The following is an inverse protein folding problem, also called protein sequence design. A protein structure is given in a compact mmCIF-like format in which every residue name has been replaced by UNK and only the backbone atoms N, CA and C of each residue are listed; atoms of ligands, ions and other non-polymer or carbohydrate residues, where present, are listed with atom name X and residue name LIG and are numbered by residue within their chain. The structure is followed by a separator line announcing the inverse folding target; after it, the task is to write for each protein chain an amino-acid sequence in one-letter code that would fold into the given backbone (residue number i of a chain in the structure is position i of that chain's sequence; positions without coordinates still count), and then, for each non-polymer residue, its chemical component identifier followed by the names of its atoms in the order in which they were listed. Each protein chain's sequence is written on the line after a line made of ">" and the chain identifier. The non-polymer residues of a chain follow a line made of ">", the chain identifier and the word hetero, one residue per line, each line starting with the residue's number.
data_IF_635433969911
#
_entry.id   IF_635433969911
#
_cell.length_a   1.000
_cell.length_b   1.000
_cell.length_c   1.000
_cell.angle_alpha   90.00
_cell.angle_beta   90.00
_cell.angle_gamma   90.00
#
_symmetry.space_group_name_H-M   'P 1'
#
loop_
_entity.id
_entity.type
_entity.pdbx_description
1 polymer ?
#
# COMPACT_ATOMS: atom_id res chain seq x y z
N UNK A 1 -44.55 -30.74 40.61
CA UNK A 1 -43.51 -30.88 39.19
C UNK A 1 -42.47 -30.29 39.24
N UNK A 2 -41.26 -29.62 40.20
CA UNK A 2 -40.04 -29.26 40.35
C UNK A 2 -39.13 -30.04 40.42
N UNK A 3 -39.26 -31.56 40.42
CA UNK A 3 -38.11 -32.63 40.58
C UNK A 3 -37.72 -33.24 39.50
N UNK A 4 -38.29 -33.14 38.19
CA UNK A 4 -37.77 -33.61 36.71
C UNK A 4 -36.80 -32.38 36.17
N UNK A 5 -36.30 -31.09 36.48
CA UNK A 5 -35.85 -30.08 36.40
C UNK A 5 -34.20 -30.62 36.69
N UNK A 6 -34.10 -31.43 38.16
CA UNK A 6 -32.86 -31.51 38.76
C UNK A 6 -32.17 -33.00 38.47
N UNK A 7 -33.33 -33.91 37.74
CA UNK A 7 -32.50 -34.85 37.08
C UNK A 7 -31.66 -34.61 35.54
N UNK A 8 -32.02 -33.59 35.25
CA UNK A 8 -30.69 -33.01 33.60
C UNK A 8 -29.81 -32.51 33.77
N UNK A 9 -29.39 -31.95 34.86
CA UNK A 9 -28.26 -31.39 35.20
C UNK A 9 -27.27 -32.32 35.57
N UNK A 10 -27.55 -33.47 36.01
CA UNK A 10 -26.89 -34.43 36.82
C UNK A 10 -26.02 -35.41 35.58
N UNK A 11 -26.15 -35.28 34.33
CA UNK A 11 -25.67 -35.85 33.38
C UNK A 11 -24.84 -35.39 32.45
N UNK A 12 -24.00 -34.38 33.14
CA UNK A 12 -23.02 -33.56 32.29
C UNK A 12 -21.57 -34.59 32.85
N UNK A 13 -21.53 -35.89 32.02
CA UNK A 13 -20.47 -36.41 32.05
C UNK A 13 -19.48 -35.39 31.43
N UNK A 14 -18.66 -34.56 31.94
CA UNK A 14 -17.42 -33.67 31.56
C UNK A 14 -16.61 -34.22 30.89
N UNK A 15 -16.20 -33.19 29.89
CA UNK A 15 -15.09 -33.48 29.03
C UNK A 15 -13.62 -33.91 30.02
N UNK A 16 -13.06 -35.31 29.46
CA UNK A 16 -11.89 -35.45 30.20
C UNK A 16 -11.09 -34.33 29.91
N UNK A 17 -10.13 -34.34 30.57
CA UNK A 17 -8.69 -33.84 30.49
C UNK A 17 -7.77 -34.37 29.43
N UNK A 18 -7.44 -35.62 28.96
CA UNK A 18 -7.30 -36.39 28.12
C UNK A 18 -7.99 -36.02 26.37
N UNK A 19 -9.21 -35.42 26.65
CA UNK A 19 -10.06 -35.61 25.54
C UNK A 19 -9.34 -33.82 24.72
N UNK A 20 -9.72 -32.83 26.03
CA UNK A 20 -9.14 -31.62 25.96
C UNK A 20 -7.73 -31.13 25.45
N UNK A 21 -6.33 -32.45 26.18
CA UNK A 21 -5.15 -32.57 25.73
C UNK A 21 -5.09 -32.93 24.29
N UNK A 22 -5.95 -34.02 23.69
CA UNK A 22 -5.47 -34.50 22.19
C UNK A 22 -6.09 -33.54 21.39
N UNK A 23 -7.03 -32.45 21.82
CA UNK A 23 -7.55 -31.46 20.69
C UNK A 23 -6.33 -30.18 20.57
N UNK A 24 -5.60 -30.06 21.74
CA UNK A 24 -4.91 -29.02 21.81
C UNK A 24 -3.34 -29.34 21.05
N UNK A 25 -3.09 -30.75 20.84
CA UNK A 25 -1.80 -31.37 20.23
C UNK A 25 -2.35 -31.05 19.11
N UNK A 26 -3.26 -31.38 18.52
CA UNK A 26 -3.31 -31.60 16.85
C UNK A 26 -3.81 -29.94 16.31
N UNK A 27 -4.22 -29.22 17.47
CA UNK A 27 -4.28 -27.71 16.91
C UNK A 27 -2.46 -26.90 17.11
N UNK A 28 -2.09 -27.96 17.80
CA UNK A 28 -0.36 -26.85 17.76
C UNK A 28 0.21 -27.77 16.76
N UNK A 29 0.14 -28.44 16.39
CA UNK A 29 0.84 -29.22 15.16
C UNK A 29 -0.22 -28.57 13.69
N UNK A 30 -1.16 -28.42 13.24
CA UNK A 30 -1.74 -27.66 12.06
C UNK A 30 -1.04 -25.88 12.71
N UNK A 31 -0.99 -25.12 13.72
CA UNK A 31 -0.98 -24.03 13.77
C UNK A 31 0.18 -24.25 13.88
N UNK A 32 1.61 -24.89 14.02
CA UNK A 32 2.79 -24.68 13.95
C UNK A 32 3.81 -24.70 12.35
N UNK A 33 2.64 -25.54 11.50
CA UNK A 33 2.78 -25.17 10.14
C UNK A 33 1.95 -23.91 9.21
N UNK A 34 0.95 -23.91 9.69
CA UNK A 34 -0.13 -23.20 9.35
C UNK A 34 0.34 -21.11 9.72
N UNK A 35 0.99 -20.83 10.79
CA UNK A 35 1.25 -19.74 11.22
C UNK A 35 2.45 -19.42 9.96
N UNK A 36 3.31 -19.73 9.85
CA UNK A 36 4.35 -18.93 8.89
C UNK A 36 3.89 -18.76 7.50
N UNK A 37 3.35 -19.98 6.91
CA UNK A 37 2.54 -20.15 5.43
C UNK A 37 1.55 -19.04 5.33
N UNK A 38 0.52 -18.71 6.34
CA UNK A 38 -0.84 -17.61 6.49
C UNK A 38 0.24 -16.19 6.47
N UNK A 39 1.02 -15.85 7.84
CA UNK A 39 2.26 -14.39 7.70
C UNK A 39 2.93 -14.32 6.25
N UNK A 40 3.53 -15.25 5.40
CA UNK A 40 4.34 -15.08 4.26
C UNK A 40 2.82 -14.93 3.46
N UNK A 41 1.69 -15.39 3.26
CA UNK A 41 0.67 -14.87 1.88
C UNK A 41 0.01 -13.28 2.29
N UNK A 42 0.24 -13.18 3.65
CA UNK A 42 -0.32 -11.78 4.14
C UNK A 42 0.65 -10.92 3.86
N UNK A 43 1.78 -10.73 3.83
CA UNK A 43 3.20 -9.94 3.89
C UNK A 43 3.27 -9.71 2.05
N UNK A 44 2.87 -10.68 1.49
CA UNK A 44 2.15 -10.77 0.00
C UNK A 44 1.42 -10.55 -0.63
N UNK A 45 0.42 -10.41 -0.05
CA UNK A 45 -0.47 -9.52 -0.06
C UNK A 45 -0.84 -7.70 0.15
N UNK A 46 0.03 -7.61 1.11
CA UNK A 46 0.46 -6.68 1.58
C UNK A 46 1.29 -5.24 0.06
N UNK A 47 2.43 -5.99 0.14
CA UNK A 47 3.54 -5.99 -1.34
C UNK A 47 2.48 -5.38 -2.54
N UNK A 48 1.49 -6.36 -2.73
CA UNK A 48 0.88 -6.30 -3.78
C UNK A 48 -0.45 -5.09 -3.75
N UNK A 49 -0.57 -4.72 -2.34
CA UNK A 49 -1.78 -3.15 -2.18
C UNK A 49 -0.82 -2.09 -2.19
N UNK A 50 0.56 -2.25 -1.94
CA UNK A 50 1.66 -1.26 -1.86
C UNK A 50 1.77 -1.18 -3.42
N UNK A 51 1.80 -1.85 -4.45
CA UNK A 51 2.18 -2.14 -5.81
C UNK A 51 0.74 -1.16 -6.51
N UNK A 52 -0.23 -1.69 -6.10
CA UNK A 52 -1.52 -1.09 -6.52
C UNK A 52 -1.78 0.42 -6.33
N UNK A 53 -1.49 0.74 -4.79
CA UNK A 53 -1.21 1.78 -4.62
C UNK A 53 -0.28 2.77 -5.70
N UNK A 54 0.62 2.23 -5.72
CA UNK A 54 1.40 2.99 -6.63
C UNK A 54 1.25 3.36 -7.95
N UNK A 55 0.59 1.76 -8.33
CA UNK A 55 -0.18 2.44 -10.20
C UNK A 55 -1.35 3.00 -9.84
N UNK A 56 -2.14 3.42 -8.60
CA UNK A 56 -3.41 4.14 -8.83
C UNK A 56 -2.91 5.86 -8.55
N UNK A 57 -1.58 5.77 -7.89
CA UNK A 57 -0.82 7.41 -7.87
C UNK A 57 -0.34 7.93 -9.09
N UNK A 58 0.47 7.10 -10.00
CA UNK A 58 0.64 7.01 -11.01
C UNK A 58 -0.93 7.46 -12.48
N UNK A 59 -1.65 6.88 -12.23
CA UNK A 59 -2.74 6.95 -12.81
C UNK A 59 -3.44 8.22 -12.57
N UNK A 60 -3.20 8.72 -11.27
CA UNK A 60 -4.06 9.90 -10.79
C UNK A 60 -2.75 11.32 -11.49
N UNK A 61 -1.99 10.92 -11.21
CA UNK A 61 -0.99 11.74 -12.15
C UNK A 61 -0.78 12.33 -13.29
N UNK A 62 -1.34 11.40 -14.46
CA UNK A 62 -1.38 11.09 -15.58
C UNK A 62 -2.91 11.80 -15.65
N UNK A 63 -4.07 11.65 -15.01
CA UNK A 63 -5.05 12.42 -15.11
C UNK A 63 -4.85 14.16 -14.83
N UNK A 64 -4.10 14.45 -13.64
CA UNK A 64 -3.56 15.73 -13.77
C UNK A 64 -3.07 16.22 -14.56
N UNK A 65 -2.27 15.93 -15.33
CA UNK A 65 -0.82 16.24 -16.29
C UNK A 65 -2.06 16.06 -17.78
N UNK A 66 -2.98 15.63 -17.88
CA UNK A 66 -3.95 15.49 -18.67
C UNK A 66 -4.88 16.67 -18.75
N UNK A 67 -4.79 17.18 -17.49
CA UNK A 67 -6.14 18.20 -16.98
C UNK A 67 -5.55 19.73 -16.85
N UNK A 68 -4.13 19.58 -16.05
CA UNK A 68 -3.14 20.63 -15.70
C UNK A 68 -2.11 21.16 -16.78
N UNK A 69 -2.08 21.95 -18.04
CA UNK A 69 -0.77 22.42 -18.53
C UNK A 69 0.56 22.66 -17.73
N UNK A 70 0.46 22.97 -16.62
CA UNK A 70 1.76 23.08 -16.10
C UNK A 70 2.36 22.08 -15.20
N UNK A 71 1.66 20.95 -15.14
CA UNK A 71 2.20 19.70 -15.20
C UNK A 71 3.06 18.79 -16.04
N UNK A 72 3.12 19.48 -17.11
CA UNK A 72 3.67 18.89 -18.45
C UNK A 72 4.75 19.53 -18.54
N UNK A 73 5.88 18.21 -18.42
CA UNK A 73 6.99 18.63 -18.72
C UNK A 73 7.38 18.93 -20.17
N UNK A 74 8.33 19.62 -20.59
CA UNK A 74 8.61 20.08 -22.17
C UNK A 74 9.65 19.91 -22.48
N UNK A 75 10.18 20.59 -23.37
CA UNK A 75 11.63 20.13 -23.59
C UNK A 75 13.21 21.36 -22.82
N UNK A 76 12.15 22.16 -22.43
CA UNK A 76 12.82 23.50 -21.59
C UNK A 76 13.33 22.93 -19.59
N UNK A 77 12.01 22.26 -19.43
CA UNK A 77 11.71 21.42 -18.30
C UNK A 77 11.28 20.13 -18.38
N UNK A 78 12.70 19.27 -18.48
CA UNK A 78 12.11 17.79 -18.92
C UNK A 78 11.62 17.31 -17.63
N UNK A 79 11.39 17.14 -16.82
CA UNK A 79 10.93 16.94 -15.23
C UNK A 79 9.99 17.60 -14.91
N UNK A 80 8.99 17.15 -14.12
CA UNK A 80 8.13 17.96 -12.93
C UNK A 80 8.11 16.47 -11.88
N UNK A 81 7.73 17.19 -10.52
CA UNK A 81 7.70 16.25 -9.77
C UNK A 81 6.29 16.55 -8.72
N UNK A 82 5.19 16.26 -8.95
CA UNK A 82 3.77 16.10 -8.12
C UNK A 82 3.72 14.96 -6.68
N UNK A 83 3.67 15.80 -5.63
CA UNK A 83 3.63 15.59 -4.26
C UNK A 83 2.01 14.49 -4.54
N UNK A 84 2.25 13.31 -3.69
CA UNK A 84 0.95 12.83 -3.14
C UNK A 84 -0.05 13.46 -2.35
N UNK A 85 0.35 14.21 -1.64
CA UNK A 85 -0.39 15.30 -0.84
C UNK A 85 -1.26 16.56 -2.20
N UNK A 86 -1.02 17.19 -3.04
CA UNK A 86 -0.86 17.38 -4.45
C UNK A 86 -2.05 16.96 -4.87
N UNK A 87 -1.63 15.83 -5.32
CA UNK A 87 -3.10 14.94 -5.62
C UNK A 87 -4.16 14.85 -5.15
N UNK A 88 -4.05 14.37 -3.82
CA UNK A 88 -5.22 14.84 -2.63
C UNK A 88 -5.73 15.48 -2.87
N UNK A 89 -5.53 17.11 -2.39
CA UNK A 89 -5.88 18.39 -2.28
C UNK A 89 -6.96 18.78 -3.18
N UNK A 90 -6.60 18.62 -4.75
CA UNK A 90 -7.34 18.83 -5.80
C UNK A 90 -7.89 17.46 -6.59
N UNK A 91 -8.19 16.34 -5.26
CA UNK A 91 -9.05 15.99 -5.72
C UNK A 91 -8.89 14.63 -6.92
N UNK A 92 -7.32 14.70 -7.31
CA UNK A 92 -7.79 13.44 -7.99
C UNK A 92 -6.99 12.22 -7.68
N UNK A 93 -7.00 11.94 -6.21
CA UNK A 93 -7.05 10.55 -5.76
C UNK A 93 -7.11 10.89 -4.25
N UNK A 94 -7.88 9.66 -3.57
CA UNK A 94 -8.23 9.55 -2.14
C UNK A 94 -7.03 9.47 -1.53
N UNK A 95 -6.92 9.56 -0.15
CA UNK A 95 -5.89 9.81 0.42
C UNK A 95 -5.79 7.74 0.79
N UNK A 96 -4.40 7.48 0.95
CA UNK A 96 -3.97 6.22 0.62
C UNK A 96 -3.48 5.69 2.11
N UNK A 97 -4.78 4.92 2.58
CA UNK A 97 -3.77 4.31 3.96
C UNK A 97 -2.91 3.23 3.55
N UNK A 98 -1.76 3.53 5.01
CA UNK A 98 -0.86 2.52 4.74
C UNK A 98 -1.19 1.01 5.30
N UNK A 99 -0.46 0.38 4.39
CA UNK A 99 -0.68 -1.19 4.37
C UNK A 99 -0.38 -2.03 5.74
N UNK A 100 0.57 -1.17 6.31
CA UNK A 100 1.28 -1.91 7.32
C UNK A 100 0.77 -1.67 8.49
N UNK A 101 0.00 -0.11 8.65
CA UNK A 101 -0.98 0.73 9.53
C UNK A 101 -1.90 1.17 9.34
N UNK A 102 -2.98 0.56 9.01
CA UNK A 102 -4.58 1.04 8.65
C UNK A 102 -5.23 2.34 9.33
N UNK A 103 -4.17 2.72 10.28
CA UNK A 103 -4.64 4.09 11.10
C UNK A 103 -4.05 5.15 10.68
N UNK A 104 -2.82 5.27 9.75
CA UNK A 104 -2.09 6.12 9.03
C UNK A 104 -2.03 5.43 7.81
N UNK A 105 -1.86 7.23 6.67
CA UNK A 105 -1.76 7.18 5.59
C UNK A 105 0.01 7.20 5.05
N UNK A 106 -0.08 6.83 4.06
CA UNK A 106 1.60 6.92 3.73
C UNK A 106 2.04 8.43 3.44
N UNK A 107 3.02 8.84 3.49
CA UNK A 107 3.84 9.95 3.90
C UNK A 107 3.58 10.95 2.15
N UNK A 108 2.08 11.75 2.49
CA UNK A 108 2.12 12.60 1.81
C UNK A 108 3.23 13.58 0.81
N UNK A 109 4.23 14.05 1.54
CA UNK A 109 4.71 15.12 1.29
C UNK A 109 4.59 16.80 1.79
N UNK A 110 5.40 17.60 1.36
CA UNK A 110 4.92 18.70 1.41
C UNK A 110 4.23 19.26 -0.02
N UNK A 111 3.02 20.16 0.19
CA UNK A 111 2.63 20.99 -1.11
C UNK A 111 3.78 21.56 -1.77
N UNK A 112 3.60 21.16 -3.12
CA UNK A 112 4.89 21.38 -4.24
C UNK A 112 3.54 22.64 -4.59
N UNK A 113 4.26 24.17 -4.57
CA UNK A 113 2.91 25.22 -4.79
C UNK A 113 3.70 24.86 -6.47
N UNK A 114 2.51 24.81 -7.58
CA UNK A 114 2.17 24.75 -8.31
C UNK A 114 3.31 25.10 -9.56
N UNK A 115 3.90 26.08 -9.04
CA UNK A 115 5.11 27.24 -9.91
C UNK A 115 6.29 26.53 -9.73
N UNK A 116 6.48 25.78 -8.99
CA UNK A 116 7.70 24.78 -8.82
C UNK A 116 8.41 23.32 -8.67
N UNK A 117 7.75 22.79 -9.26
CA UNK A 117 7.37 20.85 -9.49
C UNK A 117 9.12 20.45 -10.38
N UNK A 118 9.86 21.19 -10.86
CA UNK A 118 11.02 20.95 -10.98
C UNK A 118 12.10 20.24 -10.26
N UNK A 119 12.11 20.06 -8.91
CA UNK A 119 12.92 19.68 -8.17
C UNK A 119 12.12 18.76 -6.90
N UNK A 120 12.89 17.29 -6.89
CA UNK A 120 12.44 16.23 -6.27
C UNK A 120 12.23 16.67 -5.05
N UNK A 121 11.08 16.49 -4.35
CA UNK A 121 10.77 16.57 -3.14
C UNK A 121 11.74 15.85 -1.93
N UNK A 122 12.41 16.85 -0.83
CA UNK A 122 13.13 16.27 0.09
C UNK A 122 12.21 15.52 1.24
N UNK A 123 11.22 15.20 0.63
CA UNK A 123 10.52 14.33 1.60
C UNK A 123 9.06 14.08 1.46
N UNK A 124 8.13 12.74 1.67
CA UNK A 124 6.97 12.73 0.83
C UNK A 124 7.21 11.14 -0.37
N UNK A 125 5.83 11.25 -0.61
CA UNK A 125 5.62 10.35 -2.11
C UNK A 125 5.11 11.19 -3.15
N UNK A 126 5.70 10.81 -3.99
CA UNK A 126 5.65 11.89 -4.83
C UNK A 126 5.55 10.44 -6.99
N UNK A 127 5.00 11.65 -7.80
CA UNK A 127 5.48 10.59 -8.95
C UNK A 127 6.23 12.25 -9.87
N UNK A 128 7.51 11.51 -10.50
CA UNK A 128 7.91 11.88 -11.44
C UNK A 128 7.49 12.15 -13.05
N UNK A 129 7.11 12.62 -13.83
CA UNK A 129 6.72 12.81 -15.10
C UNK A 129 8.17 13.28 -15.40
N UNK A 130 8.66 12.48 -16.53
CA UNK A 130 9.58 12.91 -17.78
C UNK A 130 9.27 13.12 -19.12
N UNK A 131 9.70 13.37 -19.73
CA UNK A 131 9.36 13.94 -21.01
C UNK A 131 10.14 13.24 -21.88
N UNK A 132 9.56 12.34 -22.52
CA UNK A 132 10.00 11.54 -23.94
C UNK A 132 10.41 12.16 -24.96
N UNK A 133 11.92 12.91 -25.08
CA UNK A 133 12.57 13.47 -26.36
C UNK A 133 12.58 12.40 -27.85
N UNK A 134 12.18 11.22 -27.34
CA UNK A 134 11.46 10.28 -28.64
C UNK A 134 10.67 10.55 -29.21
N UNK A 135 9.70 10.29 -28.38
CA UNK A 135 8.19 10.79 -28.44
C UNK A 135 6.77 12.07 -27.97
N UNK A 136 7.23 13.09 -28.34
CA UNK A 136 6.72 14.26 -27.97
C UNK A 136 5.78 14.30 -27.57
N UNK A 137 4.56 13.10 -27.86
CA UNK A 137 3.05 13.14 -26.99
C UNK A 137 3.29 12.36 -26.13
N UNK A 138 4.08 11.42 -25.21
CA UNK A 138 4.27 10.40 -24.44
C UNK A 138 5.04 10.54 -23.44
N UNK A 139 5.01 10.91 -22.18
CA UNK A 139 5.02 10.96 -20.68
C UNK A 139 5.74 9.69 -20.70
N UNK A 140 7.47 9.67 -19.48
CA UNK A 140 7.42 8.46 -18.58
C UNK A 140 7.38 8.42 -17.22
N UNK A 141 6.56 8.10 -16.78
CA UNK A 141 6.20 7.89 -15.26
C UNK A 141 6.99 7.04 -14.25
N UNK A 142 7.14 7.89 -12.94
CA UNK A 142 8.22 6.94 -12.11
C UNK A 142 7.64 7.48 -11.12
N UNK A 143 7.80 6.00 -9.96
CA UNK A 143 7.08 6.52 -8.42
C UNK A 143 7.47 6.38 -7.35
N UNK A 144 7.80 7.25 -6.41
CA UNK A 144 8.45 6.80 -5.27
C UNK A 144 6.99 7.17 -4.04
N UNK A 145 6.44 5.58 -2.93
CA UNK A 145 5.67 5.64 -2.29
C UNK A 145 5.76 5.32 -0.84
N UNK A 146 5.98 5.74 0.01
CA UNK A 146 6.78 5.91 1.27
C UNK A 146 5.53 5.59 2.46
N UNK A 147 5.71 4.29 2.40
CA UNK A 147 5.03 3.65 4.03
C UNK A 147 6.01 3.72 5.15
N UNK A 148 5.06 3.34 6.33
CA UNK A 148 5.82 2.92 7.64
C UNK A 148 7.01 1.89 7.42
N UNK A 149 6.78 0.66 6.86
CA UNK A 149 7.75 -0.32 6.40
C UNK A 149 7.48 -0.60 5.27
N UNK A 150 6.68 -0.86 4.59
CA UNK A 150 6.70 -1.12 3.06
C UNK A 150 6.19 0.02 1.99
N UNK A 151 7.85 -0.20 0.86
CA UNK A 151 7.65 1.28 0.30
C UNK A 151 8.31 0.79 -0.48
N UNK A 152 8.16 1.85 -1.88
CA UNK A 152 8.47 1.38 -3.54
C UNK A 152 9.34 3.03 -3.90
N UNK A 153 10.24 2.80 -4.13
CA UNK A 153 11.52 3.69 -4.38
C UNK A 153 12.02 3.88 -3.22
N UNK A 154 12.91 5.30 -3.24
CA UNK A 154 13.71 5.34 -2.14
C UNK A 154 13.51 6.84 -2.59
N UNK A 155 13.96 7.98 -1.43
CA UNK A 155 13.66 9.52 -1.40
C UNK A 155 13.77 10.06 -2.83
N UNK A 156 15.15 9.88 -3.54
CA UNK A 156 15.10 10.87 -4.83
C UNK A 156 15.54 9.84 -5.49
N UNK A 157 15.04 8.41 -5.94
CA UNK A 157 15.44 7.34 -6.46
C UNK A 157 13.83 6.66 -7.05
N UNK A 158 13.11 7.53 -7.78
CA UNK A 158 11.30 6.68 -7.95
C UNK A 158 11.72 5.38 -9.07
N UNK A 159 10.91 4.58 -8.87
CA UNK A 159 10.61 3.20 -9.37
C UNK A 159 9.63 3.42 -10.89
N UNK A 160 10.28 3.19 -12.12
CA UNK A 160 9.38 3.44 -13.30
C UNK A 160 7.72 2.73 -13.19
N UNK A 161 6.87 3.30 -13.76
CA UNK A 161 5.39 2.25 -13.83
C UNK A 161 6.14 0.55 -14.57
N UNK A 162 6.71 0.59 -15.45
CA UNK A 162 7.14 -0.67 -16.01
C UNK A 162 7.94 -1.39 -15.06
N UNK A 163 8.04 -1.23 -13.85
CA UNK A 163 9.24 -2.31 -13.49
C UNK A 163 8.44 -2.05 -11.82
N UNK A 164 7.03 -1.85 -11.64
CA UNK A 164 6.13 -2.17 -10.43
C UNK A 164 5.40 -3.77 -10.13
N UNK A 165 6.47 -4.13 -9.23
CA UNK A 165 5.93 -5.65 -8.98
C UNK A 165 5.88 -5.92 -7.39
N UNK A 166 5.45 -7.14 -6.76
CA UNK A 166 6.04 -7.22 -5.61
C UNK A 166 7.37 -7.14 -5.19
N UNK A 167 8.67 -7.39 -6.10
CA UNK A 167 9.55 -8.01 -5.79
C UNK A 167 10.77 -6.72 -5.30
N UNK A 168 10.17 -5.17 -6.12
CA UNK A 168 10.46 -3.85 -5.60
C UNK A 168 10.07 -2.72 -4.44
N UNK A 169 9.32 -3.94 -3.77
CA UNK A 169 8.44 -3.05 -2.40
C UNK A 169 9.75 -3.40 -1.53
N UNK A 170 10.55 -2.72 -1.09
CA UNK A 170 11.15 -3.09 0.58
C UNK A 170 10.35 -3.14 1.70
#
# INVERSE_FOLDING_TARGET
>A
MFQMLKKKLKDQRGLTLIELLAVIVILGIISAIAIPSILGLIDNSKKDSVVANAQQMINSAKLAVAGDEVLRPNLTDQEKYVNLKFLEEEGYLEPLKDVDDTSKFYSEGQNSNKNNLTTPPNKGSFVKIEYDSSNPKSYKYSVVLLGKEKSIGKKTSPEAESNLKRSIVK
#
